data_IF_331737515291
#
_entry.id   IF_331737515291
#
_cell.length_a   1.000
_cell.length_b   1.000
_cell.length_c   1.000
_cell.angle_alpha   90.00
_cell.angle_beta   90.00
_cell.angle_gamma   90.00
#
_symmetry.space_group_name_H-M   'P 1'
#
loop_
_entity.id
_entity.type
_entity.pdbx_description
1 polymer ?
#
# COMPACT_ATOMS: atom_id res chain seq x y z
N UNK A 1 -17.41 4.19 -6.18
CA UNK A 1 -16.56 3.29 -6.06
C UNK A 1 -15.72 3.08 -4.81
N UNK A 2 -15.42 1.44 -4.48
CA UNK A 2 -14.83 1.03 -3.47
C UNK A 2 -13.36 1.64 -3.11
N UNK A 3 -12.90 1.49 -2.41
CA UNK A 3 -11.53 1.91 -2.13
C UNK A 3 -10.61 0.91 -2.87
N UNK A 4 -11.19 -0.50 -2.77
CA UNK A 4 -10.41 -1.54 -3.31
C UNK A 4 -10.14 -1.30 -4.30
N UNK A 5 -11.19 -0.97 -5.38
CA UNK A 5 -10.82 -0.49 -6.82
C UNK A 5 -9.81 0.38 -7.21
N UNK A 6 -9.86 1.27 -6.60
CA UNK A 6 -8.53 2.11 -6.27
C UNK A 6 -7.49 1.92 -5.94
N UNK A 7 -7.41 1.01 -5.29
CA UNK A 7 -5.96 0.68 -4.78
C UNK A 7 -5.52 -0.54 -5.60
N UNK A 8 -6.28 -1.28 -6.21
CA UNK A 8 -6.15 -2.66 -7.16
C UNK A 8 -4.82 -1.94 -8.64
N UNK A 9 -5.42 -0.60 -8.43
CA UNK A 9 -4.07 -0.46 -9.62
C UNK A 9 -2.97 -0.01 -9.44
N UNK A 10 -2.95 -0.40 -8.13
CA UNK A 10 -1.37 -0.13 -7.53
C UNK A 10 -0.71 -1.77 -7.11
N UNK A 11 -1.51 -2.43 -7.55
CA UNK A 11 -0.97 -3.90 -7.38
C UNK A 11 0.37 -4.17 -8.08
N UNK A 12 1.57 -4.40 -7.32
CA UNK A 12 2.67 -4.62 -7.89
C UNK A 12 3.86 -3.53 -8.12
N UNK A 13 3.09 -2.50 -7.71
CA UNK A 13 4.04 -1.20 -7.95
C UNK A 13 4.11 -0.77 -6.47
N UNK A 14 5.34 0.24 -6.34
CA UNK A 14 5.64 1.18 -5.07
C UNK A 14 4.60 1.95 -4.71
N UNK A 15 4.49 2.06 -3.31
CA UNK A 15 3.43 3.05 -3.21
C UNK A 15 4.15 3.27 -1.48
N UNK A 16 3.20 4.66 -1.72
CA UNK A 16 3.32 5.06 0.12
C UNK A 16 1.98 5.17 0.68
N UNK A 17 2.14 4.30 2.09
CA UNK A 17 0.50 4.24 2.51
C UNK A 17 0.45 5.42 3.72
N UNK A 18 -0.32 6.31 3.76
CA UNK A 18 -0.24 6.73 4.96
C UNK A 18 -1.53 6.57 6.08
N UNK A 19 -1.40 5.81 6.94
CA UNK A 19 -2.21 5.81 7.76
C UNK A 19 -2.34 6.71 9.29
N UNK A 20 -3.19 5.96 10.15
CA UNK A 20 -3.53 7.06 11.38
C UNK A 20 -2.12 7.08 11.99
N UNK A 21 -1.43 5.87 11.99
CA UNK A 21 -0.43 5.23 12.68
C UNK A 21 1.22 5.56 12.53
N UNK A 22 0.77 6.33 11.13
CA UNK A 22 2.50 6.53 10.45
C UNK A 22 2.52 6.31 9.04
N UNK A 23 3.44 6.28 8.31
CA UNK A 23 3.77 6.49 6.35
C UNK A 23 4.05 5.19 6.69
N UNK A 24 3.78 4.63 5.96
CA UNK A 24 4.51 3.16 5.22
C UNK A 24 4.63 2.88 3.86
N UNK A 25 6.24 2.39 3.70
CA UNK A 25 6.57 2.26 2.33
C UNK A 25 6.51 0.98 1.99
N UNK A 26 6.27 0.89 0.85
CA UNK A 26 6.57 -0.37 0.26
C UNK A 26 5.78 -0.98 -1.32
N UNK A 27 5.79 -1.97 -1.92
CA UNK A 27 5.32 -2.63 -2.82
C UNK A 27 4.26 -3.23 -2.52
N UNK A 28 3.00 -2.73 -3.13
CA UNK A 28 1.48 -3.38 -2.79
C UNK A 28 1.69 -4.62 -3.38
N UNK A 29 1.71 -5.74 -2.67
CA UNK A 29 1.29 -6.93 -3.49
C UNK A 29 0.02 -7.89 -3.35
N UNK A 30 -1.02 -7.19 -2.78
CA UNK A 30 -2.07 -7.84 -2.48
C UNK A 30 -3.15 -7.19 -1.81
N UNK A 31 -4.43 -6.58 -2.33
CA UNK A 31 -5.42 -5.90 -2.12
C UNK A 31 -6.31 -6.54 -1.64
N UNK A 32 -7.37 -6.64 -0.44
CA UNK A 32 -8.16 -7.93 -0.29
C UNK A 32 -9.29 -6.34 0.14
N UNK A 33 -10.67 -7.56 0.73
CA UNK A 33 -11.50 -6.34 0.66
C UNK A 33 -11.10 -5.42 2.12
N UNK A 34 -10.88 -5.55 2.85
CA UNK A 34 -10.75 -5.20 3.81
C UNK A 34 -9.43 -4.74 4.29
N UNK A 35 -8.33 -5.21 3.51
CA UNK A 35 -6.93 -5.05 3.82
C UNK A 35 -5.97 -4.94 2.55
N UNK A 36 -4.73 -4.50 2.54
CA UNK A 36 -4.08 -4.30 1.79
C UNK A 36 -2.49 -5.03 2.24
N UNK A 37 -1.83 -5.70 1.92
CA UNK A 37 -0.81 -6.28 1.93
C UNK A 37 0.94 -5.57 1.39
N UNK A 38 1.44 -4.81 1.91
CA UNK A 38 2.57 -4.17 1.16
C UNK A 38 3.83 -5.35 1.86
N UNK A 39 4.81 -5.23 0.94
CA UNK A 39 6.10 -5.94 0.69
C UNK A 39 7.02 -5.25 1.13
N UNK A 40 8.46 -4.95 2.22
CA UNK A 40 9.31 -3.72 2.27
C UNK A 40 10.40 -4.14 1.10
N UNK A 41 11.04 -3.13 0.98
CA UNK A 41 12.24 -3.38 0.07
C UNK A 41 12.86 -4.28 0.32
N UNK A 42 13.22 -4.44 1.78
CA UNK A 42 14.30 -5.62 1.62
C UNK A 42 13.84 -6.99 1.58
N UNK A 43 12.46 -7.31 0.96
CA UNK A 43 11.73 -8.44 0.87
C UNK A 43 11.36 -9.65 1.77
N UNK A 44 12.02 -9.04 2.81
CA UNK A 44 11.08 -9.81 4.12
C UNK A 44 10.18 -10.20 4.84
N UNK A 45 10.31 -8.80 4.41
CA UNK A 45 8.86 -8.32 5.81
C UNK A 45 7.38 -7.84 4.77
N UNK A 46 6.08 -8.44 5.37
CA UNK A 46 5.11 -7.63 5.02
C UNK A 46 4.29 -7.32 5.97
N UNK A 47 4.06 -6.17 5.83
CA UNK A 47 2.97 -5.38 6.88
C UNK A 47 1.40 -5.56 6.03
N UNK A 48 0.29 -5.70 6.80
CA UNK A 48 -1.16 -5.73 6.57
C UNK A 48 -1.79 -4.35 6.79
N UNK A 49 -2.34 -3.83 5.93
CA UNK A 49 -2.69 -2.57 6.50
C UNK A 49 -4.36 -2.18 6.60
N UNK A 50 -4.75 -2.69 7.40
CA UNK A 50 -6.81 -2.23 7.37
C UNK A 50 -6.58 -1.27 7.08
N UNK A 51 -7.75 -1.01 5.56
CA UNK A 51 -8.63 0.01 5.33
C UNK A 51 -9.39 1.45 6.02
N UNK A 52 -9.63 0.62 6.85
CA UNK A 52 -10.15 1.72 7.53
C UNK A 52 -9.34 2.58 8.49
N UNK A 53 -7.69 2.15 8.38
CA UNK A 53 -6.57 3.20 9.25
C UNK A 53 -6.17 3.85 8.06
N UNK A 54 -6.46 3.64 6.80
CA UNK A 54 -5.65 4.89 6.05
C UNK A 54 -6.31 5.55 5.52
N UNK A 55 -5.43 6.30 5.28
CA UNK A 55 -5.68 8.08 4.87
C UNK A 55 -5.34 8.13 3.50
N UNK A 56 -4.59 7.77 2.95
CA UNK A 56 -4.25 7.66 1.51
C UNK A 56 -2.96 6.81 0.87
N UNK A 57 -3.37 6.34 -0.14
CA UNK A 57 -1.98 5.66 -0.67
C UNK A 57 -1.65 6.50 -1.99
N UNK A 58 -0.82 6.86 -2.34
CA UNK A 58 0.35 7.14 -3.26
C UNK A 58 0.71 6.42 -3.75
N UNK A 59 1.20 6.19 -5.34
CA UNK A 59 2.04 5.26 -6.21
C UNK A 59 3.40 6.43 -6.12
N UNK A 60 4.49 5.44 -5.66
CA UNK A 60 5.71 5.90 -5.83
C UNK A 60 6.55 5.48 -6.59
N UNK A 61 6.18 6.15 -7.68
CA UNK A 61 7.21 5.88 -9.30
C UNK A 61 8.43 5.36 -8.68
N UNK A 62 9.21 5.89 -7.81
CA UNK A 62 10.08 5.46 -7.92
C UNK A 62 11.14 5.77 -8.47
N UNK A 63 11.19 5.92 -9.24
CA UNK A 63 12.26 6.01 -9.24
C UNK A 63 12.53 7.36 -9.05
N UNK A 64 12.50 8.13 -9.43
CA UNK A 64 13.04 8.99 -9.02
C UNK A 64 13.96 9.08 -8.37
N UNK A 65 14.10 8.90 -8.79
CA UNK A 65 14.78 8.88 -8.12
C UNK A 65 14.84 9.23 -7.67
#
# INVERSE_FOLDING_TARGET
MAFKDQVKKFEGKNVRVATVEGIFFGRLVQVKSTTIILEERNGNRRTIIRDSKIIAVTEHDGDDC
#
